data_IF_431782286719
#
_entry.id   IF_431782286719
#
_cell.length_a   1.000
_cell.length_b   1.000
_cell.length_c   1.000
_cell.angle_alpha   90.00
_cell.angle_beta   90.00
_cell.angle_gamma   90.00
#
_symmetry.space_group_name_H-M   'P 1'
#
loop_
_entity.id
_entity.type
_entity.pdbx_description
1 polymer ?
#
# COMPACT_ATOMS: atom_id res chain seq x y z
N UNK A 1 -16.68 25.96 -9.02
CA UNK A 1 -15.85 25.01 -8.11
C UNK A 1 -16.18 24.17 -7.53
N UNK A 2 -15.76 22.71 -7.97
CA UNK A 2 -16.50 21.64 -7.23
C UNK A 2 -16.23 21.22 -5.63
N UNK A 3 -16.64 21.54 -4.74
CA UNK A 3 -16.43 20.90 -3.33
C UNK A 3 -16.30 19.75 -3.29
N UNK A 4 -17.16 19.02 -4.31
CA UNK A 4 -16.73 17.21 -4.16
C UNK A 4 -14.80 17.07 -4.47
N UNK A 5 -14.62 17.53 -5.27
CA UNK A 5 -12.96 17.64 -5.49
C UNK A 5 -11.75 17.64 -4.50
N UNK A 6 -12.40 18.70 -3.68
CA UNK A 6 -11.72 18.95 -2.51
C UNK A 6 -11.70 18.02 -1.10
N UNK A 7 -13.67 17.16 -1.04
CA UNK A 7 -13.74 15.84 -0.51
C UNK A 7 -12.81 14.83 -0.57
N UNK A 8 -12.95 14.67 -1.77
CA UNK A 8 -12.35 13.60 -2.87
C UNK A 8 -10.89 13.33 -2.51
N UNK A 9 -10.05 14.68 -2.92
CA UNK A 9 -9.00 14.73 -2.50
C UNK A 9 -8.07 14.57 -1.04
N UNK A 10 -9.33 15.07 -0.53
CA UNK A 10 -8.81 14.89 0.93
C UNK A 10 -8.83 13.00 1.86
N UNK A 11 -9.90 12.66 1.39
CA UNK A 11 -10.35 11.31 1.54
C UNK A 11 -8.99 10.60 1.00
N UNK A 12 -8.97 10.61 -0.30
CA UNK A 12 -7.97 9.58 -0.71
C UNK A 12 -6.82 9.59 -0.52
N UNK A 13 -6.28 11.02 -0.34
CA UNK A 13 -4.87 11.10 0.46
C UNK A 13 -4.83 10.55 1.42
N UNK A 14 -5.63 10.49 2.61
CA UNK A 14 -5.22 10.16 3.96
C UNK A 14 -5.46 8.89 3.75
N UNK A 15 -6.44 8.00 2.85
CA UNK A 15 -6.44 6.93 2.82
C UNK A 15 -4.92 6.02 2.17
N UNK A 16 -4.59 6.96 1.26
CA UNK A 16 -3.74 6.28 0.39
C UNK A 16 -2.48 6.35 1.26
N UNK A 17 -2.10 7.28 2.36
CA UNK A 17 -1.00 7.82 3.42
C UNK A 17 -0.97 6.65 4.29
N UNK A 18 -2.28 5.90 4.74
CA UNK A 18 -2.82 4.94 5.54
C UNK A 18 -2.21 3.58 5.05
N UNK A 19 -2.57 3.35 3.68
CA UNK A 19 -1.89 2.36 3.13
C UNK A 19 -0.77 2.21 2.67
N UNK A 20 0.02 3.24 2.85
CA UNK A 20 1.69 3.46 2.63
C UNK A 20 2.23 3.02 3.63
N UNK A 21 1.97 3.90 5.04
CA UNK A 21 2.07 2.67 6.04
C UNK A 21 2.16 1.35 6.58
N UNK A 22 0.78 0.94 5.56
CA UNK A 22 0.59 -0.80 6.00
C UNK A 22 1.90 -0.98 5.07
N UNK A 23 2.00 -0.97 3.66
CA UNK A 23 3.25 -1.14 2.63
C UNK A 23 4.49 -1.17 3.19
N UNK A 24 4.88 -0.45 3.76
CA UNK A 24 5.88 -0.23 4.65
C UNK A 24 5.97 -1.41 6.10
N UNK A 25 5.01 -1.30 6.65
CA UNK A 25 5.18 -2.29 7.79
C UNK A 25 5.45 -3.54 7.42
N UNK A 26 4.61 -3.88 5.99
CA UNK A 26 5.00 -5.15 5.48
C UNK A 26 6.21 -5.24 4.84
N UNK A 27 6.60 -4.83 4.14
CA UNK A 27 8.47 -4.75 4.07
C UNK A 27 9.06 -5.02 5.03
N UNK A 28 9.28 -4.02 5.82
CA UNK A 28 9.79 -4.35 7.15
C UNK A 28 9.45 -5.96 8.22
N UNK A 29 8.40 -5.88 7.81
CA UNK A 29 7.73 -7.39 7.86
C UNK A 29 9.00 -8.56 7.50
N UNK A 30 8.81 -8.58 6.65
CA UNK A 30 9.24 -9.64 5.40
C UNK A 30 11.00 -9.40 5.53
N UNK A 31 11.77 -8.46 5.90
CA UNK A 31 12.76 -7.94 6.30
C UNK A 31 13.47 -8.72 7.40
N UNK A 32 12.27 -8.67 8.33
CA UNK A 32 12.79 -9.01 9.81
C UNK A 32 12.23 -10.31 9.69
N UNK A 33 11.27 -11.23 9.04
CA UNK A 33 11.35 -12.51 8.98
C UNK A 33 12.56 -13.37 8.19
N UNK A 34 13.30 -12.61 7.30
CA UNK A 34 14.31 -13.18 6.56
C UNK A 34 15.74 -13.04 7.21
N UNK A 35 15.82 -11.79 8.23
CA UNK A 35 17.26 -11.68 8.80
C UNK A 35 17.33 -11.59 10.49
N UNK A 36 15.92 -11.14 10.71
CA UNK A 36 15.97 -11.82 12.17
C UNK A 36 15.98 -12.86 12.72
N UNK A 37 15.98 -13.88 11.82
CA UNK A 37 16.01 -15.25 12.83
C UNK A 37 17.34 -15.72 13.36
N UNK A 38 17.08 -16.18 14.47
CA UNK A 38 18.59 -16.33 15.13
C UNK A 38 19.14 -17.35 14.65
N UNK A 39 20.65 -17.05 14.16
CA UNK A 39 21.52 -17.80 12.80
C UNK A 39 21.81 -18.54 14.11
N UNK A 40 22.27 -19.87 13.15
CA UNK A 40 22.70 -20.86 14.09
C UNK A 40 24.44 -20.36 14.16
N UNK A 41 25.09 -20.93 15.30
CA UNK A 41 26.07 -20.68 15.91
C UNK A 41 27.77 -20.11 14.84
N UNK A 42 27.60 -20.58 13.49
CA UNK A 42 28.30 -21.00 12.17
C UNK A 42 28.46 -19.29 12.23
N UNK A 43 27.12 -18.17 12.51
CA UNK A 43 27.17 -17.10 12.15
C UNK A 43 28.16 -16.04 12.65
N UNK A 44 28.49 -16.28 13.82
CA UNK A 44 29.24 -15.25 14.84
C UNK A 44 30.93 -14.98 14.01
N UNK A 45 31.18 -15.53 12.67
CA UNK A 45 32.68 -15.41 11.86
C UNK A 45 32.01 -14.27 11.07
N UNK A 46 31.22 -14.04 10.91
CA UNK A 46 30.83 -13.22 9.24
C UNK A 46 31.25 -11.58 9.29
N UNK A 47 31.61 -11.16 8.27
CA UNK A 47 32.21 -9.80 8.47
C UNK A 47 31.69 -8.58 8.44
N UNK A 48 32.01 -7.34 9.07
CA UNK A 48 31.22 -6.87 9.66
C UNK A 48 30.46 -5.88 8.75
N UNK A 49 30.06 -6.12 7.69
CA UNK A 49 29.04 -5.98 6.61
C UNK A 49 27.61 -6.28 7.24
N UNK A 50 27.73 -7.95 7.83
CA UNK A 50 26.49 -8.50 7.98
C UNK A 50 25.92 -8.15 9.64
N UNK A 51 27.30 -7.94 10.52
CA UNK A 51 27.00 -7.10 11.56
C UNK A 51 26.23 -6.07 11.71
N UNK A 52 26.23 -4.55 10.86
CA UNK A 52 25.83 -3.69 10.64
C UNK A 52 24.45 -3.64 10.11
N UNK A 53 24.03 -5.09 9.10
CA UNK A 53 22.71 -4.94 8.63
C UNK A 53 21.56 -5.86 9.91
N UNK A 54 22.54 -6.84 10.74
CA UNK A 54 21.69 -7.02 12.34
C UNK A 54 20.93 -5.82 12.71
N UNK A 55 22.56 -5.21 13.17
CA UNK A 55 21.99 -3.84 14.06
C UNK A 55 21.06 -2.96 13.72
N UNK A 56 20.20 -3.15 12.29
CA UNK A 56 19.23 -2.57 11.92
C UNK A 56 18.44 -3.24 11.73
N UNK A 57 18.14 -4.39 11.74
CA UNK A 57 17.09 -5.44 11.60
C UNK A 57 16.45 -5.53 13.68
N UNK A 58 17.62 -5.37 13.73
CA UNK A 58 17.42 -5.76 15.62
C UNK A 58 17.00 -4.24 15.88
N UNK A 59 17.11 -2.91 15.37
CA UNK A 59 16.26 -2.28 15.42
C UNK A 59 14.99 -1.66 15.13
N UNK A 60 14.48 -3.04 14.06
CA UNK A 60 13.34 -2.89 13.85
C UNK A 60 12.06 -3.42 14.55
N UNK A 61 10.83 -2.78 14.92
CA UNK A 61 9.88 -3.76 15.35
C UNK A 61 10.04 -5.01 15.27
N UNK A 62 9.30 -5.88 16.23
CA UNK A 62 9.02 -6.93 16.51
C UNK A 62 7.91 -7.54 15.22
N UNK A 63 8.09 -8.64 14.45
CA UNK A 63 7.30 -8.96 13.28
C UNK A 63 6.13 -9.34 13.52
N UNK A 64 5.82 -9.43 15.05
CA UNK A 64 4.20 -9.62 15.65
C UNK A 64 3.70 -8.51 15.34
N UNK A 65 4.13 -6.89 15.71
CA UNK A 65 4.15 -5.93 15.94
C UNK A 65 3.56 -5.40 14.28
N UNK A 66 4.54 -5.41 13.69
CA UNK A 66 4.76 -4.98 12.33
C UNK A 66 3.64 -5.47 11.12
N UNK A 67 3.49 -6.79 11.80
CA UNK A 67 2.01 -7.41 10.94
C UNK A 67 0.40 -6.83 11.32
N UNK A 68 0.71 -7.04 12.68
CA UNK A 68 -0.26 -6.31 13.15
C UNK A 68 -0.50 -4.46 13.02
N UNK A 69 0.29 -3.80 12.67
CA UNK A 69 -0.03 -2.59 12.37
C UNK A 69 -0.43 -2.77 10.78
N UNK A 70 -0.14 -3.47 9.94
CA UNK A 70 -0.01 -3.72 8.55
C UNK A 70 -1.28 -3.97 8.41
N UNK A 71 -1.58 -4.97 9.39
CA UNK A 71 -3.47 -5.51 9.24
C UNK A 71 -4.62 -4.44 9.76
N UNK A 72 -4.14 -3.86 10.67
CA UNK A 72 -5.02 -2.87 11.23
C UNK A 72 -5.04 -1.55 10.26
N UNK A 73 -3.61 -1.20 9.81
CA UNK A 73 -4.17 -0.11 8.65
C UNK A 73 -4.43 -0.38 7.13
N UNK A 74 -4.70 -1.41 6.93
CA UNK A 74 -5.56 -1.86 5.58
C UNK A 74 -6.99 -1.97 6.34
N UNK A 75 -7.34 -2.60 7.80
CA UNK A 75 -8.69 -2.70 7.47
C UNK A 75 -9.42 -0.93 7.55
N UNK A 76 -8.64 -0.16 8.24
CA UNK A 76 -9.08 1.40 8.46
C UNK A 76 -8.87 2.00 6.54
N UNK A 77 -7.69 1.57 6.03
CA UNK A 77 -7.71 2.39 4.65
C UNK A 77 -8.37 2.10 3.76
N UNK A 78 -8.51 0.46 4.03
CA UNK A 78 -9.01 -0.21 2.39
C UNK A 78 -10.56 0.49 2.43
N UNK A 79 -11.77 0.50 3.25
CA UNK A 79 -12.89 1.06 3.05
C UNK A 79 -12.85 2.72 2.61
N UNK A 80 -12.01 3.57 3.36
CA UNK A 80 -11.51 4.87 3.48
C UNK A 80 -11.11 4.71 1.74
N UNK A 81 -10.46 3.90 1.03
CA UNK A 81 -9.70 4.48 -0.21
C UNK A 81 -11.27 4.12 -1.04
N UNK A 82 -11.74 3.33 -1.07
CA UNK A 82 -13.16 2.86 -1.72
C UNK A 82 -13.91 4.06 -1.37
N UNK A 83 -14.15 4.50 -0.48
CA UNK A 83 -14.89 5.76 -0.34
C UNK A 83 -14.41 7.03 -0.79
N UNK A 84 -12.79 6.87 -1.13
CA UNK A 84 -12.08 8.09 -2.24
C UNK A 84 -12.64 7.94 -3.44
N UNK A 85 -12.49 6.51 -4.24
CA UNK A 85 -12.94 5.87 -5.16
C UNK A 85 -13.79 6.75 -5.85
N UNK A 86 -15.10 6.76 -4.80
CA UNK A 86 -16.87 6.42 -5.17
C UNK A 86 -16.82 8.22 -5.29
N UNK A 87 -16.13 8.71 -4.02
CA UNK A 87 -16.26 10.20 -4.35
C UNK A 87 -15.41 11.09 -5.30
N UNK A 88 -14.36 10.45 -6.16
CA UNK A 88 -13.57 10.66 -7.33
C UNK A 88 -14.99 10.28 -8.08
N UNK A 89 -15.50 9.47 -8.50
CA UNK A 89 -16.97 9.23 -9.45
C UNK A 89 -17.71 10.05 -9.45
N UNK A 90 -18.01 10.44 -8.27
CA UNK A 90 -19.27 11.80 -8.46
C UNK A 90 -18.52 13.01 -8.87
N UNK A 91 -17.13 13.07 -8.41
CA UNK A 91 -16.46 14.58 -8.84
C UNK A 91 -16.13 14.41 -10.40
N UNK A 92 -16.00 12.96 -11.19
CA UNK A 92 -16.21 12.86 -12.83
C UNK A 92 -17.01 13.23 -13.15
N UNK A 93 -18.07 12.68 -12.69
CA UNK A 93 -19.36 12.87 -13.07
C UNK A 93 -19.86 14.62 -13.64
N UNK A 94 -19.31 15.16 -12.57
CA UNK A 94 -19.66 17.07 -12.47
C UNK A 94 -18.60 17.19 -13.35
N UNK A 95 -17.41 16.88 -13.46
CA UNK A 95 -16.24 17.63 -14.55
C UNK A 95 -16.48 17.09 -16.17
N UNK A 96 -16.65 15.86 -16.48
CA UNK A 96 -16.65 15.39 -16.94
C UNK A 96 -17.82 14.78 -18.31
N UNK A 97 -18.86 14.65 -17.17
CA UNK A 97 -20.17 14.24 -17.41
C UNK A 97 -20.22 12.55 -17.09
N UNK A 98 -19.50 12.16 -16.87
CA UNK A 98 -19.23 10.47 -16.52
C UNK A 98 -19.11 9.92 -15.13
N UNK A 99 -19.28 9.35 -14.73
CA UNK A 99 -18.86 8.19 -13.39
C UNK A 99 -17.62 7.78 -13.66
N UNK A 100 -17.42 6.79 -14.07
CA UNK A 100 -16.52 5.96 -14.43
C UNK A 100 -15.94 5.60 -15.89
N UNK A 101 -14.83 5.99 -16.43
CA UNK A 101 -14.10 5.63 -18.10
C UNK A 101 -13.22 4.90 -18.44
N UNK A 102 -12.47 4.57 -16.94
CA UNK A 102 -11.30 3.50 -17.06
C UNK A 102 -9.86 4.42 -17.81
N UNK A 103 -10.08 5.58 -17.26
CA UNK A 103 -8.74 6.42 -17.53
C UNK A 103 -7.89 5.84 -16.30
N UNK A 104 -6.34 5.68 -16.82
CA UNK A 104 -5.50 4.89 -16.55
C UNK A 104 -5.55 5.21 -14.61
N UNK A 105 -5.87 6.17 -14.04
CA UNK A 105 -5.30 6.33 -12.33
C UNK A 105 -6.93 5.40 -11.93
N UNK A 106 -8.06 5.73 -13.16
CA UNK A 106 -9.38 4.86 -12.56
C UNK A 106 -8.76 3.64 -12.05
N UNK A 107 -8.47 2.84 -13.62
CA UNK A 107 -8.01 1.48 -13.69
C UNK A 107 -7.34 1.16 -12.26
N UNK A 108 -5.95 1.60 -12.31
CA UNK A 108 -4.68 1.68 -11.39
C UNK A 108 -5.27 1.87 -9.70
N UNK A 109 -6.16 2.60 -9.84
CA UNK A 109 -7.10 2.80 -8.43
C UNK A 109 -7.18 1.16 -7.70
N UNK A 110 -8.51 0.96 -8.85
CA UNK A 110 -9.69 0.35 -8.88
C UNK A 110 -8.82 -1.38 -8.51
N UNK A 111 -7.98 -1.67 -9.74
CA UNK A 111 -6.58 -2.61 -9.73
C UNK A 111 -6.11 -2.97 -8.06
N UNK A 112 -5.67 -1.80 -7.90
CA UNK A 112 -5.14 -1.64 -5.97
C UNK A 112 -5.65 -1.80 -4.59
N UNK A 113 -7.68 -1.40 -5.28
CA UNK A 113 -8.11 -1.62 -3.87
C UNK A 113 -8.25 -2.90 -4.15
N UNK A 114 -8.37 -4.04 -5.17
CA UNK A 114 -9.04 -4.78 -5.41
C UNK A 114 -7.66 -5.83 -4.78
N UNK A 115 -6.28 -5.35 -4.72
CA UNK A 115 -5.53 -6.21 -4.27
C UNK A 115 -5.33 -6.38 -2.59
N UNK A 116 -5.55 -5.11 -2.17
CA UNK A 116 -6.16 -4.64 -1.08
C UNK A 116 -7.29 -5.89 -0.44
N UNK A 117 -8.33 -5.97 -0.91
CA UNK A 117 -9.50 -7.15 -0.56
C UNK A 117 -8.55 -8.14 -0.99
N UNK A 118 -7.84 -9.02 -1.75
CA UNK A 118 -7.57 -9.93 -1.62
C UNK A 118 -6.64 -9.96 -0.57
N UNK A 119 -5.72 -9.05 -0.01
CA UNK A 119 -4.91 -9.47 1.34
C UNK A 119 -5.79 -9.51 2.23
N UNK A 120 -7.34 -8.77 2.74
CA UNK A 120 -8.01 -8.78 3.55
C UNK A 120 -8.42 -10.45 3.69
N UNK A 121 -8.86 -10.82 2.60
CA UNK A 121 -9.37 -11.77 2.59
C UNK A 121 -8.39 -12.94 2.78
N UNK A 122 -7.33 -12.99 2.63
CA UNK A 122 -6.05 -13.79 2.78
C UNK A 122 -5.57 -13.85 4.23
N UNK A 123 -6.35 -13.04 5.13
CA UNK A 123 -6.19 -12.75 6.64
C UNK A 123 -7.24 -13.18 6.80
N UNK A 124 -8.23 -13.05 6.09
CA UNK A 124 -9.20 -13.92 6.99
C UNK A 124 -9.59 -15.22 7.03
N UNK A 125 -8.97 -16.19 5.71
CA UNK A 125 -9.07 -17.43 5.26
C UNK A 125 -7.92 -18.17 6.34
N UNK A 126 -8.09 -19.44 6.91
CA UNK A 126 -7.09 -20.57 7.49
C UNK A 126 -5.86 -20.39 6.05
N UNK A 127 -4.85 -20.58 6.70
CA UNK A 127 -3.50 -20.76 6.23
C UNK A 127 -2.79 -19.69 5.65
N UNK A 128 -3.40 -18.66 5.19
CA UNK A 128 -2.98 -17.25 4.43
C UNK A 128 -2.22 -16.61 5.54
N UNK A 129 -1.29 -16.83 6.25
CA UNK A 129 -0.99 -15.98 7.24
C UNK A 129 0.31 -15.27 7.29
N UNK A 130 0.86 -14.11 7.56
CA UNK A 130 2.06 -13.58 7.82
C UNK A 130 2.84 -13.90 6.65
N UNK A 131 3.78 -14.56 6.18
CA UNK A 131 4.57 -13.82 5.17
C UNK A 131 3.87 -13.94 3.26
N UNK A 132 3.19 -15.04 3.36
CA UNK A 132 2.26 -14.89 2.34
C UNK A 132 1.17 -13.69 2.21
N UNK A 133 0.55 -13.22 2.98
CA UNK A 133 -0.13 -12.24 3.27
C UNK A 133 0.65 -10.61 2.94
N UNK A 134 1.70 -11.11 3.52
CA UNK A 134 2.22 -9.33 3.40
C UNK A 134 2.95 -9.33 1.95
N UNK A 135 3.52 -10.31 1.31
CA UNK A 135 4.02 -10.35 -0.19
C UNK A 135 2.35 -9.33 -0.87
N UNK A 136 0.96 -10.23 -0.59
CA UNK A 136 -0.30 -9.35 -1.27
C UNK A 136 0.00 -7.55 -0.48
N UNK A 137 0.28 -7.51 0.44
CA UNK A 137 0.17 -6.26 0.98
C UNK A 137 1.19 -5.31 -0.26
N UNK A 138 2.35 -6.42 0.27
CA UNK A 138 3.46 -5.57 -0.76
C UNK A 138 2.77 -5.41 -2.19
N UNK A 139 2.57 -6.19 -2.82
CA UNK A 139 1.73 -5.67 -4.23
C UNK A 139 0.74 -4.73 -4.44
N UNK A 140 -0.30 -4.43 -3.24
CA UNK A 140 -0.93 -3.53 -3.16
C UNK A 140 0.06 -2.17 -3.06
N UNK A 141 0.86 -2.04 -2.20
CA UNK A 141 2.07 -0.78 -1.64
C UNK A 141 2.57 -0.67 -3.01
N UNK A 142 2.58 -1.39 -4.17
CA UNK A 142 3.67 -1.07 -5.57
C UNK A 142 2.23 -0.86 -6.28
N UNK A 143 1.44 -1.08 -6.36
CA UNK A 143 0.39 -0.65 -7.09
C UNK A 143 -0.31 1.04 -6.62
N UNK A 144 -0.21 0.80 -5.74
CA UNK A 144 -0.32 2.16 -5.05
C UNK A 144 0.37 3.30 -5.12
N UNK A 145 2.15 2.93 -4.95
CA UNK A 145 3.30 3.54 -5.35
C UNK A 145 3.28 4.46 -6.75
N UNK A 146 2.74 2.94 -7.91
CA UNK A 146 2.43 3.51 -9.58
C UNK A 146 1.34 4.41 -9.89
N UNK A 147 0.68 3.97 -8.88
CA UNK A 147 -0.78 5.09 -9.29
C UNK A 147 -0.89 6.58 -8.91
N UNK A 148 -0.06 6.84 -7.81
CA UNK A 148 0.46 8.30 -7.12
C UNK A 148 1.56 8.84 -7.63
N UNK A 149 2.82 7.99 -8.88
CA UNK A 149 3.77 8.29 -9.09
C UNK A 149 3.84 8.60 -10.53
N UNK A 150 3.63 7.37 -11.14
CA UNK A 150 3.90 7.44 -12.42
C UNK A 150 2.51 7.57 -13.21
N UNK A 151 1.14 7.45 -12.77
CA UNK A 151 0.19 7.22 -13.60
C UNK A 151 -0.03 9.14 -13.51
N UNK A 152 0.67 10.01 -12.24
CA UNK A 152 -0.21 11.37 -12.50
C UNK A 152 1.15 12.30 -12.63
N UNK A 153 2.49 11.87 -13.19
CA UNK A 153 3.62 12.47 -13.94
C UNK A 153 3.90 12.12 -14.73
N UNK A 154 3.56 10.82 -15.45
CA UNK A 154 4.20 9.79 -16.47
C UNK A 154 3.50 9.82 -17.62
N UNK A 155 2.13 9.32 -16.99
CA UNK A 155 0.60 8.76 -17.95
C UNK A 155 -0.23 10.12 -18.48
N UNK A 156 -0.37 9.90 -19.73
CA UNK A 156 -1.17 11.32 -20.12
C UNK A 156 -2.66 11.01 -20.24
N UNK A 157 -3.31 11.46 -19.28
CA UNK A 157 -4.86 11.21 -18.88
C UNK A 157 -5.75 12.02 -18.04
N UNK A 158 -6.92 12.20 -18.12
CA UNK A 158 -7.95 13.07 -17.12
C UNK A 158 -7.25 13.56 -15.77
N UNK A 159 -6.31 12.57 -15.32
CA UNK A 159 -6.00 13.05 -13.96
C UNK A 159 -4.39 13.05 -13.95
N UNK A 160 -3.80 13.80 -15.23
CA UNK A 160 -2.59 14.05 -15.64
C UNK A 160 -2.03 15.29 -15.20
N UNK A 161 -0.78 15.51 -14.23
CA UNK A 161 -0.55 17.02 -13.58
C UNK A 161 0.50 17.45 -14.06
N UNK A 162 1.48 16.69 -15.19
CA UNK A 162 2.92 17.05 -15.82
C UNK A 162 2.83 17.88 -16.57
N UNK A 163 1.58 18.25 -17.11
CA UNK A 163 1.63 19.74 -18.19
C UNK A 163 2.31 19.12 -19.06
N UNK A 164 2.32 17.77 -19.71
CA UNK A 164 2.42 17.64 -20.87
C UNK A 164 1.68 16.87 -21.62
#
# INVERSE_FOLDING_TARGET
>A
KSYWLAIHVSVISIASGVLLVAGVASILYLIKMRWGAPGDSADQQRTGRTAALRRIVDAIPGAEILDRLAYKSVVFGFPLFGLGVILGAIWAESAWGRFWGWDPKETVSFIAWVIYAAYLHARATAGWKHTAAAWINVAGFVALLFNLFIINLVVSGLHSYAGL
#
